data_IF_730354725176
#
_entry.id   IF_730354725176
#
_cell.length_a   1.000
_cell.length_b   1.000
_cell.length_c   1.000
_cell.angle_alpha   90.00
_cell.angle_beta   90.00
_cell.angle_gamma   90.00
#
_symmetry.space_group_name_H-M   'P 1'
#
loop_
_entity.id
_entity.type
_entity.pdbx_description
1 polymer ?
#
# COMPACT_ATOMS: atom_id res chain seq x y z
N UNK A 1 27.87 -2.51 -6.25
CA UNK A 1 27.43 -3.42 -7.83
C UNK A 1 26.03 -4.11 -7.87
N UNK A 2 25.51 -3.26 -8.87
CA UNK A 2 24.01 -3.43 -9.61
C UNK A 2 23.14 -2.43 -10.49
N UNK A 3 21.98 -2.85 -10.19
CA UNK A 3 21.47 -1.46 -11.23
C UNK A 3 20.66 -0.78 -9.94
N UNK A 4 20.76 0.34 -10.35
CA UNK A 4 20.23 1.59 -9.31
C UNK A 4 19.64 2.27 -10.52
N UNK A 5 18.20 1.84 -9.80
CA UNK A 5 16.76 2.93 -10.16
C UNK A 5 16.44 4.20 -8.98
N UNK A 6 16.01 5.14 -9.35
CA UNK A 6 15.20 5.71 -8.37
C UNK A 6 13.89 6.30 -8.93
N UNK A 7 12.84 5.63 -8.50
CA UNK A 7 11.51 5.46 -8.71
C UNK A 7 10.76 6.57 -7.74
N UNK A 8 10.23 7.33 -8.79
CA UNK A 8 9.15 8.49 -7.97
C UNK A 8 7.90 7.84 -7.31
N UNK A 9 8.14 8.73 -5.87
CA UNK A 9 7.42 7.96 -4.64
C UNK A 9 6.36 8.98 -3.95
N UNK A 10 6.15 9.92 -4.77
CA UNK A 10 5.49 11.01 -4.26
C UNK A 10 4.00 10.36 -3.48
N UNK A 11 3.54 10.02 -4.18
CA UNK A 11 2.10 9.40 -4.41
C UNK A 11 1.99 7.59 -4.93
N UNK A 12 2.31 7.21 -3.08
CA UNK A 12 2.55 5.55 -3.10
C UNK A 12 1.18 4.60 -3.46
N UNK A 13 0.44 5.23 -3.58
CA UNK A 13 -1.31 4.27 -3.72
C UNK A 13 -1.73 5.16 -5.60
N UNK A 14 -1.80 3.86 -6.02
CA UNK A 14 -2.27 3.65 -7.29
C UNK A 14 -3.79 4.60 -7.34
N UNK A 15 -4.17 5.10 -7.75
CA UNK A 15 -5.32 5.98 -8.26
C UNK A 15 -6.51 5.45 -8.55
N UNK A 16 -5.99 4.83 -9.92
CA UNK A 16 -7.23 3.80 -10.88
C UNK A 16 -7.52 2.58 -9.51
N UNK A 17 -6.93 2.37 -8.89
CA UNK A 17 -6.48 0.95 -8.17
C UNK A 17 -8.08 1.49 -6.76
N UNK A 18 -7.33 2.38 -6.42
CA UNK A 18 -8.03 2.88 -5.35
C UNK A 18 -9.34 3.16 -5.74
N UNK A 19 -9.89 4.19 -6.69
CA UNK A 19 -11.24 4.37 -7.21
C UNK A 19 -12.03 2.98 -7.04
N UNK A 20 -11.81 1.92 -8.21
CA UNK A 20 -12.15 0.55 -7.75
C UNK A 20 -12.13 -0.22 -6.86
N UNK A 21 -11.48 0.15 -5.53
CA UNK A 21 -11.82 -0.07 -4.33
C UNK A 21 -12.83 0.27 -4.04
N UNK A 22 -12.75 1.69 -4.02
CA UNK A 22 -14.00 2.76 -3.47
C UNK A 22 -15.21 2.32 -3.55
N UNK A 23 -15.23 1.72 -5.22
CA UNK A 23 -16.68 1.75 -5.99
C UNK A 23 -16.97 0.41 -5.14
N UNK A 24 -16.53 -0.55 -4.89
CA UNK A 24 -16.69 -1.80 -4.71
C UNK A 24 -17.27 -1.77 -2.93
N UNK A 25 -16.70 -0.73 -2.32
CA UNK A 25 -16.52 -1.04 -0.75
C UNK A 25 -17.97 -0.01 -0.43
N UNK A 26 -17.90 0.50 -1.64
CA UNK A 26 -19.79 1.57 -1.41
C UNK A 26 -20.57 0.55 -2.36
N UNK A 27 -20.23 0.15 -3.12
CA UNK A 27 -21.42 -0.81 -3.39
C UNK A 27 -22.01 -1.99 -2.70
N UNK A 28 -20.70 -2.48 -1.43
CA UNK A 28 -21.30 -3.75 -0.76
C UNK A 28 -22.14 -3.23 0.50
N UNK A 29 -22.11 -1.76 0.11
CA UNK A 29 -22.83 -1.25 1.50
C UNK A 29 -22.05 -0.70 2.93
N UNK A 30 -20.85 -0.77 2.65
CA UNK A 30 -19.82 0.18 3.60
C UNK A 30 -19.64 1.14 3.96
N UNK A 31 -19.82 1.92 5.31
CA UNK A 31 -18.94 3.21 5.41
C UNK A 31 -17.34 3.67 4.95
N UNK A 32 -17.43 4.14 3.85
CA UNK A 32 -15.95 4.17 2.95
C UNK A 32 -15.72 6.06 3.63
N UNK A 33 -14.51 5.98 3.25
CA UNK A 33 -13.10 6.73 3.52
C UNK A 33 -12.23 7.15 2.74
N UNK A 34 -12.53 7.82 1.43
CA UNK A 34 -12.02 8.05 0.41
C UNK A 34 -10.13 8.44 0.27
N UNK A 35 -9.35 8.02 0.78
CA UNK A 35 -7.65 8.32 0.74
C UNK A 35 -7.32 8.79 2.34
N UNK A 36 -6.80 9.74 2.16
CA UNK A 36 -5.67 9.91 3.63
C UNK A 36 -4.75 9.97 3.93
N UNK A 37 -3.95 10.10 5.17
CA UNK A 37 -2.75 9.98 5.06
C UNK A 37 -2.67 8.89 6.38
N UNK A 38 -1.92 8.04 5.80
CA UNK A 38 -1.51 6.56 6.24
C UNK A 38 0.04 6.37 7.08
N UNK A 39 0.01 6.50 8.79
CA UNK A 39 1.57 6.40 8.98
C UNK A 39 1.50 5.00 9.31
N UNK A 40 2.87 4.76 9.16
CA UNK A 40 3.49 3.57 9.50
C UNK A 40 4.00 3.34 10.78
N UNK A 41 4.07 2.46 11.48
CA UNK A 41 4.65 2.36 12.45
C UNK A 41 5.30 1.17 12.93
N UNK A 42 6.88 1.06 13.02
CA UNK A 42 7.39 -0.58 13.12
C UNK A 42 6.62 -1.70 13.80
N UNK A 43 6.33 -1.24 15.09
CA UNK A 43 5.56 -2.30 16.29
C UNK A 43 6.90 -2.87 17.06
N UNK A 44 6.61 -3.98 17.39
CA UNK A 44 5.39 -4.88 17.42
C UNK A 44 4.63 -4.50 18.77
N UNK A 45 4.78 -3.72 19.70
CA UNK A 45 4.14 -2.41 20.73
C UNK A 45 3.10 -1.44 19.78
N UNK A 46 2.33 -1.46 20.25
CA UNK A 46 1.27 -0.16 20.02
C UNK A 46 1.72 1.42 20.62
N UNK A 47 1.36 2.60 19.72
CA UNK A 47 1.68 3.71 19.44
C UNK A 47 1.50 4.46 21.25
N UNK A 48 2.63 4.78 22.13
CA UNK A 48 2.34 5.58 22.95
C UNK A 48 0.90 6.78 23.14
N UNK A 49 0.16 6.76 24.04
CA UNK A 49 -0.77 8.42 23.93
C UNK A 49 -0.15 9.36 23.89
N UNK A 50 1.48 9.66 23.77
CA UNK A 50 2.27 10.72 23.51
C UNK A 50 2.13 10.61 21.51
N UNK A 51 2.46 9.67 21.40
CA UNK A 51 2.74 9.35 19.68
C UNK A 51 1.49 9.50 18.94
N UNK A 52 0.36 8.82 19.54
CA UNK A 52 -0.91 8.87 19.12
C UNK A 52 -1.76 11.18 19.00
N UNK A 53 -1.35 10.98 20.15
CA UNK A 53 -1.97 12.74 20.07
C UNK A 53 -0.89 13.29 19.21
N UNK A 54 0.51 13.03 18.65
CA UNK A 54 1.20 13.52 17.96
C UNK A 54 0.77 13.36 16.36
N UNK A 55 0.36 12.68 16.04
CA UNK A 55 0.04 11.57 15.16
C UNK A 55 -1.25 12.03 14.37
N UNK A 56 -2.22 12.60 15.50
CA UNK A 56 -3.27 13.55 15.17
C UNK A 56 -3.00 15.04 14.90
N UNK A 57 -2.19 15.80 15.97
CA UNK A 57 -1.92 17.02 15.32
C UNK A 57 -0.80 17.10 14.39
N UNK A 58 -0.57 16.17 13.53
CA UNK A 58 0.13 16.28 12.34
C UNK A 58 -0.65 15.89 10.93
N UNK A 59 -2.29 15.66 11.70
CA UNK A 59 -3.15 15.17 10.63
C UNK A 59 -3.04 13.92 9.98
N UNK A 60 -2.63 13.37 10.65
CA UNK A 60 -2.82 11.61 9.93
C UNK A 60 -3.93 10.69 10.38
N UNK A 61 -4.55 10.27 9.39
CA UNK A 61 -5.95 9.91 9.20
C UNK A 61 -5.93 8.53 10.07
N UNK A 62 -5.08 7.34 9.53
CA UNK A 62 -5.08 6.08 9.84
C UNK A 62 -3.20 5.49 10.08
N UNK A 63 -3.51 4.52 11.37
CA UNK A 63 -1.95 4.43 11.79
C UNK A 63 -2.22 2.89 11.62
N UNK A 64 -1.26 2.16 10.96
CA UNK A 64 -0.65 0.47 10.77
C UNK A 64 0.54 -0.16 10.72
N UNK A 65 1.19 -0.97 10.53
CA UNK A 65 2.34 -1.60 10.56
C UNK A 65 2.23 -2.55 9.37
N UNK A 66 2.19 -2.85 8.67
CA UNK A 66 1.77 -3.27 7.32
C UNK A 66 1.89 -2.80 6.00
N UNK A 67 1.91 -1.34 5.67
CA UNK A 67 2.12 -0.96 4.46
C UNK A 67 2.97 -0.26 4.23
N UNK A 68 4.36 -0.25 4.76
CA UNK A 68 5.45 0.11 4.54
C UNK A 68 6.64 -0.75 5.06
N UNK A 69 7.37 -1.65 4.25
CA UNK A 69 7.88 -1.74 3.29
C UNK A 69 7.28 -1.49 1.86
N UNK A 70 6.00 -2.57 2.01
CA UNK A 70 5.32 -3.11 0.96
C UNK A 70 5.22 -2.16 -0.42
N UNK A 71 4.95 -1.40 -0.40
CA UNK A 71 3.74 0.00 -0.69
C UNK A 71 5.23 0.88 -1.72
N UNK A 72 6.61 0.25 -1.13
CA UNK A 72 8.20 0.71 -2.06
C UNK A 72 8.52 -0.39 -2.70
N UNK A 73 8.21 -1.43 -2.14
CA UNK A 73 8.55 -2.78 -2.98
C UNK A 73 7.24 -3.28 -4.51
N UNK A 74 6.40 -2.67 -4.21
CA UNK A 74 5.54 -2.60 -5.43
C UNK A 74 5.86 -1.89 -6.59
N UNK A 75 5.98 -0.47 -5.75
CA UNK A 75 6.60 0.53 -6.92
C UNK A 75 7.74 0.15 -7.51
N UNK A 76 8.71 -0.07 -6.76
CA UNK A 76 10.00 -1.18 -7.83
C UNK A 76 9.60 -1.84 -8.59
N UNK A 77 8.83 -2.69 -8.18
CA UNK A 77 8.19 -3.92 -9.03
C UNK A 77 7.40 -3.97 -10.05
N UNK A 78 6.95 -2.37 -10.43
CA UNK A 78 6.06 -1.59 -11.27
C UNK A 78 4.61 -2.03 -10.73
N UNK A 79 4.12 -2.83 -10.01
CA UNK A 79 3.42 -3.26 -9.30
C UNK A 79 1.77 -1.78 -8.67
N UNK A 80 0.83 -1.82 -9.49
CA UNK A 80 0.01 -0.76 -8.59
C UNK A 80 -0.61 -1.29 -7.09
N UNK A 81 -0.96 -0.32 -6.49
CA UNK A 81 -0.88 -0.83 -4.32
C UNK A 81 -2.03 0.11 -4.50
N UNK A 82 -3.33 -0.46 -3.92
CA UNK A 82 -4.27 0.19 -3.02
C UNK A 82 -4.25 -0.52 -1.78
N UNK A 83 -4.42 0.14 -0.76
CA UNK A 83 -4.51 -0.54 0.37
C UNK A 83 -6.07 -0.03 1.07
N UNK A 84 -6.88 -1.55 1.57
CA UNK A 84 -7.91 -1.49 2.04
C UNK A 84 -7.56 -1.39 3.64
N UNK A 85 -7.82 -0.63 4.44
CA UNK A 85 -7.80 0.40 5.98
C UNK A 85 -8.81 -0.56 6.44
N UNK A 86 -9.12 -1.60 6.92
CA UNK A 86 -10.46 -1.81 7.40
C UNK A 86 -9.88 -1.48 9.68
N UNK A 87 -10.44 -0.34 9.48
CA UNK A 87 -10.31 0.30 10.58
C UNK A 87 -10.87 -0.39 11.71
N UNK A 88 -10.23 -0.38 13.10
CA UNK A 88 -10.79 -1.03 14.16
C UNK A 88 -11.06 -0.70 15.63
N UNK A 89 -10.70 0.77 15.69
CA UNK A 89 -10.58 1.18 16.82
C UNK A 89 -10.02 3.03 16.85
N UNK A 90 -9.75 3.73 17.24
CA UNK A 90 -9.23 5.49 17.36
C UNK A 90 -7.92 5.31 17.83
N UNK A 91 -7.33 4.33 18.18
CA UNK A 91 -6.23 4.08 19.13
C UNK A 91 -6.19 5.14 20.33
N UNK A 92 -4.89 5.19 21.13
CA UNK A 92 -4.79 5.20 22.82
C UNK A 92 -5.09 6.68 22.65
N UNK A 93 -5.51 7.73 22.24
CA UNK A 93 -6.10 8.82 22.45
C UNK A 93 -7.59 8.93 22.75
N UNK A 94 -8.51 8.55 22.39
CA UNK A 94 -10.05 8.39 22.22
C UNK A 94 -9.85 8.34 24.07
N UNK A 95 -10.48 8.93 24.54
CA UNK A 95 -10.70 8.96 25.96
C UNK A 95 -12.07 8.15 26.85
N UNK A 96 -13.36 8.22 25.74
CA UNK A 96 -14.15 7.04 26.10
C UNK A 96 -14.28 5.71 25.75
N UNK A 97 -13.12 5.18 24.86
CA UNK A 97 -12.81 3.81 24.78
C UNK A 97 -11.59 3.41 25.47
N UNK A 98 -11.99 1.60 26.07
CA UNK A 98 -10.54 1.02 26.75
C UNK A 98 -9.18 1.48 26.08
N UNK A 99 -8.16 1.19 26.32
CA UNK A 99 -7.21 0.87 26.01
C UNK A 99 -6.95 -0.03 24.87
N UNK A 100 -6.52 0.24 23.62
CA UNK A 100 -6.55 -0.75 22.88
C UNK A 100 -5.74 -1.98 22.97
N UNK A 101 -6.55 -3.26 22.87
CA UNK A 101 -5.97 -4.30 23.23
C UNK A 101 -5.90 -5.19 22.31
N UNK A 102 -4.95 -6.32 22.16
CA UNK A 102 -5.20 -7.37 21.40
C UNK A 102 -6.56 -7.62 20.93
N UNK A 103 -7.18 -8.52 22.02
CA UNK A 103 -8.23 -9.01 21.82
C UNK A 103 -9.57 -7.72 21.31
N UNK A 104 -9.35 -6.80 21.64
CA UNK A 104 -10.69 -5.94 21.00
C UNK A 104 -10.10 -5.61 19.63
N UNK A 105 -9.00 -5.61 19.00
CA UNK A 105 -8.17 -5.36 17.57
C UNK A 105 -8.66 -7.20 16.69
N UNK A 106 -8.56 -8.26 17.51
CA UNK A 106 -8.88 -9.50 16.99
C UNK A 106 -10.31 -9.81 17.04
N UNK A 107 -11.34 -8.92 17.57
CA UNK A 107 -13.29 -9.01 17.54
C UNK A 107 -13.31 -7.87 16.77
N UNK A 108 -12.90 -7.10 16.05
CA UNK A 108 -13.25 -6.31 15.43
C UNK A 108 -12.75 -6.90 13.54
N UNK A 109 -11.68 -7.47 13.96
CA UNK A 109 -10.82 -8.75 12.63
C UNK A 109 -11.50 -9.18 11.99
N UNK A 110 -12.02 -10.17 13.21
CA UNK A 110 -12.92 -11.19 12.62
C UNK A 110 -14.36 -10.22 12.07
N UNK A 111 -14.81 -9.62 12.31
CA UNK A 111 -15.71 -9.32 11.82
C UNK A 111 -16.16 -8.09 10.60
N UNK A 112 -14.63 -7.71 10.48
CA UNK A 112 -14.20 -6.93 8.96
C UNK A 112 -14.09 -8.04 7.98
N UNK A 113 -13.48 -9.20 8.22
CA UNK A 113 -12.50 -10.48 7.72
C UNK A 113 -13.77 -10.25 6.20
N UNK A 114 -14.97 -10.56 6.99
CA UNK A 114 -15.80 -11.34 5.74
C UNK A 114 -16.02 -10.25 5.03
N UNK A 115 -16.29 -8.83 5.29
CA UNK A 115 -16.48 -8.03 4.56
C UNK A 115 -15.72 -7.21 3.80
N UNK A 116 -14.25 -7.43 4.42
CA UNK A 116 -12.60 -7.07 3.44
C UNK A 116 -12.75 -8.26 1.93
N UNK A 117 -13.24 -9.66 2.19
CA UNK A 117 -13.26 -10.81 0.87
C UNK A 117 -14.07 -10.26 0.24
N UNK A 118 -15.28 -9.73 0.81
CA UNK A 118 -16.13 -9.57 -0.54
C UNK A 118 -16.11 -8.23 -1.09
N UNK A 119 -15.42 -7.11 -0.74
CA UNK A 119 -14.76 -6.04 -1.37
C UNK A 119 -13.73 -5.95 -2.68
N UNK A 120 -12.83 -6.88 -1.90
CA UNK A 120 -11.99 -7.65 -2.47
C UNK A 120 -12.27 -8.23 -4.18
N UNK A 121 -13.05 -9.35 -3.94
CA UNK A 121 -13.28 -9.81 -4.57
C UNK A 121 -13.88 -9.31 -5.79
N UNK A 122 -14.97 -8.29 -5.30
CA UNK A 122 -15.70 -7.55 -6.54
C UNK A 122 -14.71 -6.11 -7.24
N UNK A 123 -13.80 -5.65 -6.33
CA UNK A 123 -12.74 -4.88 -7.02
C UNK A 123 -11.41 -6.04 -7.59
N UNK A 124 -11.48 -7.04 -7.76
CA UNK A 124 -10.59 -7.76 -8.65
C UNK A 124 -11.75 -8.08 -10.33
N UNK A 125 -13.15 -7.87 -9.41
CA UNK A 125 -13.93 -8.42 -11.40
C UNK A 125 -14.04 -7.49 -11.79
N UNK A 126 -13.71 -5.76 -11.30
CA UNK A 126 -13.82 -4.84 -12.21
C UNK A 126 -12.43 -4.47 -12.42
N UNK A 127 -11.30 -4.78 -12.15
CA UNK A 127 -9.95 -4.24 -12.69
C UNK A 127 -10.46 -4.45 -14.17
N UNK A 128 -9.90 -3.55 -14.87
CA UNK A 128 -9.88 -3.68 -17.04
C UNK A 128 -8.53 -4.57 -17.11
N UNK A 129 -8.82 -5.31 -17.73
CA UNK A 129 -8.29 -6.47 -18.35
C UNK A 129 -6.98 -6.25 -18.78
N UNK A 130 -7.17 -4.81 -19.75
CA UNK A 130 -5.93 -4.02 -20.15
C UNK A 130 -5.56 -3.27 -19.06
N UNK A 131 -5.62 -3.08 -18.31
CA UNK A 131 -5.17 -1.64 -17.22
C UNK A 131 -3.98 -1.44 -17.27
N UNK A 132 -3.86 -0.14 -17.62
CA UNK A 132 -2.28 0.16 -17.84
C UNK A 132 -2.52 1.47 -16.80
N UNK A 133 -2.12 1.72 -15.91
CA UNK A 133 -2.04 2.44 -14.69
C UNK A 133 -0.04 3.21 -15.18
N UNK A 134 0.38 3.96 -14.62
CA UNK A 134 1.56 4.64 -14.03
C UNK A 134 2.63 4.33 -13.40
N UNK A 135 2.11 3.22 -12.38
CA UNK A 135 3.07 2.59 -11.79
C UNK A 135 3.34 1.27 -12.66
N UNK A 136 2.79 0.92 -13.19
CA UNK A 136 2.94 -0.07 -14.27
C UNK A 136 4.47 0.43 -14.88
N UNK A 137 4.67 1.92 -14.89
CA UNK A 137 6.04 2.18 -16.28
C UNK A 137 6.94 3.04 -15.40
N UNK A 138 6.92 2.87 -13.59
CA UNK A 138 7.88 3.79 -12.69
C UNK A 138 9.02 3.47 -13.17
N UNK A 139 9.72 1.85 -13.35
CA UNK A 139 11.26 2.06 -13.80
C UNK A 139 11.65 2.93 -15.10
N UNK A 140 10.77 3.01 -15.84
CA UNK A 140 10.74 3.85 -17.16
C UNK A 140 11.53 4.74 -16.90
N UNK A 141 10.95 6.32 -16.60
CA UNK A 141 12.16 7.56 -16.26
C UNK A 141 13.08 7.16 -14.93
N UNK A 142 13.21 5.74 -14.24
CA UNK A 142 14.11 5.21 -13.08
C UNK A 142 15.39 4.96 -12.97
N UNK A 143 15.98 4.23 -14.23
CA UNK A 143 16.44 3.75 -14.23
C UNK A 143 18.17 4.32 -14.75
N UNK A 144 18.99 4.56 -13.74
CA UNK A 144 20.13 5.10 -13.59
C UNK A 144 20.92 4.78 -14.10
N UNK A 145 21.37 3.29 -14.13
CA UNK A 145 22.81 2.37 -13.96
C UNK A 145 22.27 2.64 -16.07
N UNK A 146 23.54 3.14 -16.51
CA UNK A 146 23.57 2.35 -18.39
C UNK A 146 23.46 1.36 -18.47
N UNK A 147 22.82 0.57 -19.59
CA UNK A 147 22.67 -1.34 -19.76
C UNK A 147 23.80 -1.88 -19.77
N UNK A 148 25.14 -1.42 -20.48
CA UNK A 148 26.15 -1.39 -20.83
C UNK A 148 27.04 -1.94 -19.56
N UNK A 149 26.59 -1.32 -18.65
CA UNK A 149 26.73 -1.83 -17.09
C UNK A 149 26.53 -2.96 -16.19
N UNK A 150 25.42 -3.01 -16.45
CA UNK A 150 24.27 -4.00 -16.03
C UNK A 150 25.20 -5.66 -15.46
N UNK A 151 25.36 -5.75 -14.39
CA UNK A 151 25.84 -6.96 -14.27
C UNK A 151 24.90 -8.37 -14.72
N UNK A 152 25.31 -9.36 -15.47
CA UNK A 152 24.53 -10.61 -15.92
C UNK A 152 23.70 -11.14 -14.64
N UNK A 153 24.48 -11.43 -13.96
CA UNK A 153 23.64 -11.86 -12.45
C UNK A 153 22.61 -11.43 -12.06
N UNK A 154 22.81 -9.28 -12.00
CA UNK A 154 22.09 -8.90 -11.37
C UNK A 154 20.33 -9.08 -12.29
N UNK A 155 20.56 -8.88 -13.74
CA UNK A 155 19.94 -9.45 -14.49
C UNK A 155 19.37 -10.11 -14.80
N UNK A 156 19.60 -11.31 -14.87
CA UNK A 156 18.86 -12.79 -14.37
C UNK A 156 17.81 -12.65 -13.12
N UNK A 157 18.31 -12.32 -12.06
CA UNK A 157 17.86 -12.29 -11.18
C UNK A 157 16.37 -10.96 -11.16
N UNK A 158 16.63 -9.89 -11.87
CA UNK A 158 15.73 -8.82 -11.82
C UNK A 158 14.60 -9.57 -13.18
N UNK A 159 14.94 -10.35 -13.98
CA UNK A 159 14.17 -10.50 -15.39
C UNK A 159 12.91 -10.33 -15.12
N UNK A 160 12.43 -10.48 -14.03
CA UNK A 160 10.44 -10.86 -14.12
C UNK A 160 10.18 -9.22 -14.18
N UNK A 161 11.11 -8.27 -13.51
CA UNK A 161 10.75 -6.80 -13.53
C UNK A 161 11.04 -5.90 -14.51
N UNK A 162 12.39 -6.07 -15.23
CA UNK A 162 13.58 -5.48 -16.30
C UNK A 162 13.35 -5.78 -17.47
N UNK A 163 12.74 -6.89 -17.28
CA UNK A 163 12.47 -7.45 -18.94
C UNK A 163 12.28 -6.60 -20.22
N UNK A 164 10.89 -6.07 -20.06
CA UNK A 164 11.02 -5.09 -21.12
C UNK A 164 11.93 -3.96 -20.93
N UNK A 165 12.44 -3.68 -20.53
CA UNK A 165 13.75 -2.44 -20.57
C UNK A 165 14.82 -3.10 -21.25
N UNK A 166 15.39 -4.40 -21.31
CA UNK A 166 16.23 -4.74 -21.98
C UNK A 166 16.49 -4.98 -23.28
N UNK A 167 17.22 -3.56 -24.11
CA UNK A 167 17.29 -3.74 -25.18
C UNK A 167 17.80 -4.99 -26.29
N UNK A 168 16.95 -5.03 -27.16
CA UNK A 168 16.93 -6.77 -27.81
C UNK A 168 18.28 -6.49 -28.67
N UNK A 169 19.67 -6.79 -28.80
CA UNK A 169 20.76 -6.49 -29.42
C UNK A 169 20.46 -7.72 -30.73
#
# INVERSE_FOLDING_TARGET
>A
NGIVAHVGFGDPVSAGLRAILCDAAQEQGSTVHDGGTYVNMDGPAFSTRAESEANRQLGFDVIGMTNLPEAKLAREAEIALATLCMVTDYDCWHQEEEDVSAQTVIGHLKANSANAQEIIARAIASIPEEADWPEHHALAPALMTPQEFWPAETVERLRPIIEKYIERS
#
